data_IF_939090240226
#
_entry.id   IF_939090240226
#
_cell.length_a   1.000
_cell.length_b   1.000
_cell.length_c   1.000
_cell.angle_alpha   90.00
_cell.angle_beta   90.00
_cell.angle_gamma   90.00
#
_symmetry.space_group_name_H-M   'P 1'
#
loop_
_entity.id
_entity.type
_entity.pdbx_description
1 polymer ?
#
# COMPACT_ATOMS: atom_id res chain seq x y z
N UNK A 1 -17.76 3.05 17.35
CA UNK A 1 -16.55 3.12 16.96
C UNK A 1 -15.51 2.88 17.50
N UNK A 2 -14.80 2.06 17.07
CA UNK A 2 -13.03 1.57 17.63
C UNK A 2 -12.18 2.29 16.94
N UNK A 3 -11.06 3.12 17.62
CA UNK A 3 -10.15 3.49 16.70
C UNK A 3 -8.69 3.14 17.25
N UNK A 4 -8.02 2.60 16.61
CA UNK A 4 -6.80 1.91 16.48
C UNK A 4 -5.92 3.15 15.80
N UNK A 5 -4.60 3.48 16.65
CA UNK A 5 -3.61 4.34 16.12
C UNK A 5 -2.47 3.31 15.87
N UNK A 6 -1.65 2.91 14.67
CA UNK A 6 -0.40 2.49 14.04
C UNK A 6 0.46 3.45 13.82
N UNK A 7 0.97 4.06 14.56
CA UNK A 7 2.06 4.98 14.37
C UNK A 7 3.30 4.98 15.55
N UNK A 8 4.59 5.31 15.24
CA UNK A 8 5.53 4.98 16.06
C UNK A 8 5.59 6.09 17.25
N UNK A 9 5.26 7.44 16.73
CA UNK A 9 4.54 8.46 17.26
C UNK A 9 3.46 8.39 17.83
N UNK A 10 3.19 9.44 19.06
CA UNK A 10 2.19 9.93 19.68
C UNK A 10 1.56 11.23 19.01
N UNK A 11 0.78 11.53 17.73
CA UNK A 11 0.07 12.12 17.22
C UNK A 11 -1.33 12.77 17.44
N UNK A 12 -1.80 14.11 17.15
CA UNK A 12 -3.06 14.07 17.23
C UNK A 12 -4.55 13.01 17.14
N UNK A 13 -4.04 12.28 15.78
CA UNK A 13 -4.95 11.21 16.03
C UNK A 13 -5.07 10.12 17.20
N UNK A 14 -3.82 10.27 18.39
CA UNK A 14 -3.90 9.62 19.52
C UNK A 14 -4.72 10.33 20.55
N UNK A 15 -5.23 11.66 21.02
CA UNK A 15 -6.51 12.12 21.64
C UNK A 15 -7.83 11.34 21.29
N UNK A 16 -7.91 10.68 20.30
CA UNK A 16 -9.01 9.98 19.89
C UNK A 16 -8.83 8.53 19.64
N UNK A 17 -8.20 7.79 20.02
CA UNK A 17 -7.57 6.29 19.59
C UNK A 17 -8.05 5.87 21.23
N UNK A 18 -8.74 4.58 20.36
CA UNK A 18 -8.87 3.84 21.89
C UNK A 18 -7.69 2.90 21.96
N UNK A 19 -6.53 2.83 21.07
CA UNK A 19 -5.81 1.98 21.02
C UNK A 19 -4.38 2.51 20.15
N UNK A 20 -2.96 3.03 21.08
CA UNK A 20 -2.50 3.52 20.35
C UNK A 20 -1.46 2.09 20.08
N UNK A 21 -1.04 1.45 18.83
CA UNK A 21 0.06 0.86 18.96
C UNK A 21 1.49 1.70 18.52
N UNK A 22 2.25 1.61 19.19
CA UNK A 22 3.62 2.58 18.95
C UNK A 22 5.15 1.79 18.39
N UNK A 23 4.19 1.24 17.04
CA UNK A 23 4.87 0.40 17.02
C UNK A 23 6.37 0.96 16.17
N UNK A 24 7.54 -0.26 15.90
CA UNK A 24 8.84 0.28 15.55
C UNK A 24 8.46 0.33 14.13
N UNK A 25 9.55 1.73 13.44
CA UNK A 25 9.79 1.59 12.28
C UNK A 25 10.11 0.10 11.20
N UNK A 26 8.95 0.52 10.50
CA UNK A 26 8.96 -0.63 9.43
C UNK A 26 8.39 -1.99 9.84
N UNK A 27 7.88 -2.12 11.20
CA UNK A 27 7.26 -3.35 11.97
C UNK A 27 6.19 -3.72 11.17
N UNK A 28 5.40 -2.64 10.14
CA UNK A 28 4.37 -2.83 9.72
C UNK A 28 3.87 -4.55 8.77
N UNK A 29 4.83 -4.65 7.92
CA UNK A 29 4.62 -5.84 7.50
C UNK A 29 4.34 -6.98 8.33
N UNK A 30 5.37 -7.23 9.69
CA UNK A 30 5.05 -8.45 10.63
C UNK A 30 3.75 -7.98 11.48
N UNK A 31 3.55 -6.88 11.87
CA UNK A 31 2.06 -6.95 12.67
C UNK A 31 0.74 -7.15 11.31
N UNK A 32 1.00 -6.90 9.99
CA UNK A 32 -0.14 -7.29 9.20
C UNK A 32 -0.02 -8.84 8.96
N UNK A 33 1.24 -9.04 8.73
CA UNK A 33 1.26 -10.90 8.33
C UNK A 33 1.08 -11.42 9.74
N UNK A 34 1.31 -11.15 10.67
CA UNK A 34 0.55 -11.73 12.13
C UNK A 34 -0.52 -11.89 12.31
N UNK A 35 -1.36 -10.37 12.03
CA UNK A 35 -2.68 -10.39 11.67
C UNK A 35 -3.12 -11.54 10.88
N UNK A 36 -3.00 -11.58 9.88
CA UNK A 36 -3.56 -12.30 9.00
C UNK A 36 -3.20 -14.10 9.34
N UNK A 37 -1.78 -14.10 10.11
CA UNK A 37 -1.89 -15.75 10.64
C UNK A 37 -3.12 -15.70 11.70
N UNK A 38 -3.08 -14.97 12.57
CA UNK A 38 -4.38 -14.88 13.74
C UNK A 38 -5.68 -15.38 13.11
N UNK A 39 -5.49 -14.43 12.32
CA UNK A 39 -7.34 -14.59 11.07
C UNK A 39 -7.40 -16.27 10.93
N UNK A 40 -6.46 -16.73 10.48
CA UNK A 40 -6.83 -17.89 10.35
C UNK A 40 -7.07 -18.82 11.47
N UNK A 41 -6.12 -18.89 12.51
CA UNK A 41 -6.42 -19.73 13.72
C UNK A 41 -7.37 -19.32 13.95
N UNK A 42 -7.87 -18.53 14.33
CA UNK A 42 -9.39 -18.10 15.27
C UNK A 42 -10.23 -17.98 14.23
N UNK A 43 -10.49 -18.89 12.76
CA UNK A 43 -11.57 -19.17 12.26
C UNK A 43 -12.57 -17.63 11.87
N UNK A 44 -11.72 -16.47 11.09
CA UNK A 44 -12.34 -15.45 10.68
C UNK A 44 -12.42 -14.89 9.71
N UNK A 45 -11.53 -16.52 9.02
CA UNK A 45 -12.07 -16.37 7.14
C UNK A 45 -12.91 -16.56 6.64
N UNK A 46 -13.46 -15.20 5.44
CA UNK A 46 -14.01 -15.42 4.58
C UNK A 46 -13.70 -16.56 3.95
N UNK A 47 -14.29 -17.86 4.22
CA UNK A 47 -13.60 -19.04 2.98
C UNK A 47 -14.41 -18.68 1.84
N UNK A 48 -15.52 -18.83 1.68
CA UNK A 48 -16.34 -18.79 0.43
C UNK A 48 -15.76 -17.14 -0.55
N UNK A 49 -15.20 -16.07 0.06
CA UNK A 49 -14.98 -15.03 -0.76
C UNK A 49 -13.53 -15.04 -1.06
N UNK A 50 -12.43 -16.21 -0.46
CA UNK A 50 -10.92 -15.78 -0.45
C UNK A 50 -11.62 -16.87 -1.82
N UNK A 51 -12.45 -18.66 -1.98
CA UNK A 51 -12.17 -19.27 -2.90
C UNK A 51 -12.68 -18.73 -4.17
N UNK A 52 -13.64 -17.72 -3.90
CA UNK A 52 -14.40 -17.15 -4.87
C UNK A 52 -13.65 -15.79 -5.91
N UNK A 53 -12.51 -15.19 -5.16
CA UNK A 53 -11.92 -13.59 -5.46
C UNK A 53 -10.82 -13.73 -5.24
N UNK A 54 -10.42 -14.49 -4.97
CA UNK A 54 -8.80 -14.44 -4.56
C UNK A 54 -7.76 -15.71 -5.16
N UNK A 55 -6.46 -15.32 -5.04
CA UNK A 55 -5.65 -16.56 -5.91
C UNK A 55 -4.82 -16.26 -5.11
N UNK A 56 -3.79 -17.27 -4.80
CA UNK A 56 -2.49 -17.34 -4.09
C UNK A 56 -2.87 -17.42 -2.53
N UNK A 57 -4.06 -17.34 -1.71
CA UNK A 57 -3.78 -17.37 -0.39
C UNK A 57 -3.18 -18.25 0.14
N UNK A 58 -2.73 -19.55 0.28
CA UNK A 58 -2.03 -20.79 0.78
C UNK A 58 -0.70 -20.44 0.89
N UNK A 59 -0.08 -19.26 -0.31
CA UNK A 59 1.19 -18.83 0.13
C UNK A 59 1.25 -17.89 1.01
N UNK A 60 0.41 -16.52 0.37
CA UNK A 60 -0.14 -15.57 2.04
C UNK A 60 0.05 -16.21 3.09
N UNK A 61 -0.81 -17.15 3.74
CA UNK A 61 -0.90 -17.80 4.97
C UNK A 61 0.24 -18.63 5.22
N UNK A 62 1.10 -19.61 4.10
CA UNK A 62 2.25 -19.63 4.67
C UNK A 62 3.22 -18.84 5.01
N UNK A 63 3.59 -17.79 4.59
CA UNK A 63 4.55 -16.73 4.43
C UNK A 63 4.05 -15.88 5.65
N UNK A 64 2.59 -15.90 6.59
CA UNK A 64 2.21 -15.11 7.59
C UNK A 64 2.66 -16.04 8.74
N UNK A 65 2.48 -17.12 8.46
CA UNK A 65 2.68 -18.47 9.56
C UNK A 65 4.27 -18.28 10.36
N UNK A 66 4.98 -17.94 9.31
CA UNK A 66 6.21 -18.39 9.56
C UNK A 66 6.99 -17.41 10.93
N UNK A 67 6.36 -16.49 11.53
CA UNK A 67 7.05 -15.76 12.95
C UNK A 67 5.77 -16.33 13.82
N UNK A 68 5.88 -16.77 15.18
CA UNK A 68 5.04 -16.73 16.14
C UNK A 68 4.78 -15.56 16.74
N UNK A 69 3.87 -15.11 17.93
CA UNK A 69 3.23 -14.62 18.34
C UNK A 69 5.07 -13.30 19.05
N UNK A 70 5.94 -13.77 19.72
CA UNK A 70 7.09 -13.74 19.97
C UNK A 70 7.59 -12.74 18.85
N UNK A 71 8.21 -13.62 18.22
CA UNK A 71 9.02 -12.90 16.53
C UNK A 71 8.11 -11.88 16.10
N UNK A 72 6.89 -11.76 15.79
CA UNK A 72 6.39 -10.47 15.78
C UNK A 72 5.99 -9.58 16.51
N UNK A 73 6.25 -9.88 18.23
CA UNK A 73 6.72 -8.00 19.16
C UNK A 73 7.96 -7.99 19.03
N UNK A 74 8.88 -9.10 18.76
CA UNK A 74 10.35 -8.83 18.38
C UNK A 74 10.31 -7.51 17.06
N UNK A 75 9.82 -8.33 16.02
CA UNK A 75 9.69 -7.42 14.81
C UNK A 75 9.06 -5.94 14.52
N UNK A 76 8.25 -6.02 15.89
CA UNK A 76 6.84 -4.74 15.77
C UNK A 76 7.39 -4.29 17.22
N UNK A 77 8.33 -4.10 17.80
CA UNK A 77 8.67 -3.72 19.38
C UNK A 77 7.21 -3.41 19.96
N UNK A 78 6.18 -4.15 19.48
CA UNK A 78 4.87 -4.11 20.35
C UNK A 78 4.77 -5.50 21.87
N UNK A 79 4.27 -5.27 22.65
CA UNK A 79 4.00 -6.29 23.76
C UNK A 79 3.01 -7.49 22.97
N UNK A 80 3.15 -8.24 23.18
CA UNK A 80 2.46 -9.62 22.89
C UNK A 80 1.17 -8.97 23.46
N UNK A 81 1.01 -8.99 24.60
CA UNK A 81 -0.44 -8.34 24.94
C UNK A 81 -0.85 -7.34 24.02
N UNK A 82 -0.33 -6.48 23.22
CA UNK A 82 -1.01 -5.08 22.80
C UNK A 82 -1.60 -6.10 21.20
N UNK A 83 -0.42 -7.24 20.61
CA UNK A 83 -0.47 -7.35 19.53
C UNK A 83 -2.07 -8.39 19.68
N UNK A 84 -2.24 -8.91 20.35
CA UNK A 84 -3.45 -9.52 20.80
C UNK A 84 -4.79 -9.34 21.23
N UNK A 85 -4.62 -8.33 21.59
CA UNK A 85 -5.61 -6.82 21.81
C UNK A 85 -6.07 -5.97 20.59
N UNK A 86 -5.03 -5.70 19.62
CA UNK A 86 -5.30 -5.42 18.68
C UNK A 86 -5.78 -6.53 17.38
N UNK A 87 -5.69 -7.74 17.31
CA UNK A 87 -5.91 -8.84 16.38
C UNK A 87 -6.89 -9.01 17.18
N UNK A 88 -7.50 -9.39 18.01
CA UNK A 88 -8.48 -10.11 18.74
C UNK A 88 -9.76 -8.60 18.52
N UNK A 89 -9.17 -7.65 18.69
CA UNK A 89 -10.63 -6.54 17.85
C UNK A 89 -10.64 -6.54 16.73
N UNK A 90 -9.89 -6.61 15.67
CA UNK A 90 -9.97 -6.58 14.11
C UNK A 90 -10.78 -8.04 13.95
N UNK A 91 -10.72 -9.03 13.93
CA UNK A 91 -11.25 -10.71 14.42
C UNK A 91 -12.70 -10.44 14.01
N UNK A 92 -12.95 -9.23 15.75
CA UNK A 92 -14.19 -9.33 15.95
C UNK A 92 -15.18 -8.26 15.71
N UNK A 93 -14.25 -7.60 14.56
CA UNK A 93 -14.90 -6.49 14.10
C UNK A 93 -15.33 -6.57 12.30
N UNK A 94 -16.47 -6.75 12.13
CA UNK A 94 -16.50 -6.79 10.80
C UNK A 94 -17.25 -5.74 9.77
N UNK A 95 -17.19 -4.29 10.15
CA UNK A 95 -16.64 -3.40 9.50
C UNK A 95 -15.91 -2.92 9.88
N UNK A 96 -14.51 -3.13 9.09
CA UNK A 96 -13.33 -2.29 9.52
C UNK A 96 -12.71 -1.46 8.52
N UNK A 97 -12.11 -0.45 8.18
CA UNK A 97 -11.49 0.38 7.45
C UNK A 97 -10.10 0.93 8.06
N UNK A 98 -9.18 0.55 6.92
CA UNK A 98 -7.76 0.31 7.50
C UNK A 98 -7.25 1.72 6.22
N UNK A 99 -7.22 2.66 7.25
CA UNK A 99 -6.67 4.20 6.73
C UNK A 99 -5.29 4.40 6.43
N UNK A 100 -4.55 4.50 5.55
CA UNK A 100 -2.86 4.37 5.31
C UNK A 100 -2.72 5.43 4.45
N UNK A 101 -1.54 6.42 4.79
CA UNK A 101 -0.59 7.13 3.67
C UNK A 101 0.37 6.99 4.07
N UNK A 102 1.66 8.18 4.21
CA UNK A 102 3.13 8.19 3.93
C UNK A 102 3.69 7.25 5.05
N UNK A 103 3.25 7.05 5.96
CA UNK A 103 3.89 6.13 6.59
C UNK A 103 4.14 5.11 6.31
N UNK A 104 2.86 4.20 5.69
CA UNK A 104 3.32 3.22 4.83
C UNK A 104 4.03 3.44 3.38
N UNK A 105 3.54 4.05 2.90
CA UNK A 105 4.14 4.18 1.47
C UNK A 105 5.61 4.18 0.76
N UNK A 106 6.30 5.62 2.00
CA UNK A 106 7.59 6.37 1.76
C UNK A 106 8.33 4.93 2.64
N UNK A 107 8.23 3.86 2.11
CA UNK A 107 9.08 3.03 2.85
C UNK A 107 10.05 2.16 1.39
N UNK A 108 11.40 1.49 1.53
CA UNK A 108 12.09 0.31 1.07
C UNK A 108 10.96 -0.79 0.42
N UNK A 109 9.77 -1.06 1.39
CA UNK A 109 9.20 -2.48 1.65
C UNK A 109 7.97 -1.59 1.50
N UNK A 110 7.22 -0.38 1.18
CA UNK A 110 6.06 0.25 0.91
C UNK A 110 4.85 -0.67 0.54
N UNK A 111 5.49 -1.31 -0.97
CA UNK A 111 4.20 -2.47 -1.63
C UNK A 111 4.22 -3.68 -0.66
N UNK A 112 4.63 -3.95 0.08
CA UNK A 112 4.76 -5.02 0.50
C UNK A 112 3.77 -4.89 2.15
N UNK A 113 4.01 -3.66 2.85
CA UNK A 113 3.17 -2.88 3.79
C UNK A 113 1.66 -3.25 3.07
N UNK A 114 1.67 -2.47 1.68
CA UNK A 114 0.39 -2.34 1.75
C UNK A 114 -0.42 -3.95 1.40
N UNK A 115 0.25 -4.83 0.77
CA UNK A 115 -0.13 -5.76 0.33
C UNK A 115 -0.32 -6.64 1.61
N UNK A 116 0.59 -6.41 3.00
CA UNK A 116 0.05 -7.10 3.58
C UNK A 116 -1.27 -6.88 4.73
N UNK A 117 -1.74 -5.51 4.29
CA UNK A 117 -3.17 -4.38 5.13
C UNK A 117 -4.09 -5.16 4.15
N UNK A 118 -3.50 -5.36 2.94
CA UNK A 118 -4.70 -5.65 2.08
C UNK A 118 -5.23 -7.32 2.08
N UNK A 119 -4.28 -7.92 1.85
CA UNK A 119 -4.76 -9.92 2.43
C UNK A 119 -5.09 -9.38 4.20
N UNK A 120 -5.46 -8.92 4.70
CA UNK A 120 -6.48 -9.19 5.89
C UNK A 120 -7.58 -8.96 5.35
N UNK A 121 -7.40 -7.83 4.53
CA UNK A 121 -9.27 -7.25 4.11
C UNK A 121 -9.56 -8.53 3.12
N UNK A 122 -8.67 -9.03 2.25
CA UNK A 122 -9.36 -9.88 1.37
C UNK A 122 -9.85 -11.24 2.28
N UNK A 123 -8.89 -12.02 3.14
CA UNK A 123 -9.24 -13.11 3.61
C UNK A 123 -10.27 -12.98 5.12
N UNK A 124 -10.99 -11.64 5.04
CA UNK A 124 -11.97 -11.57 5.47
C UNK A 124 -13.31 -11.03 4.97
N UNK A 125 -12.97 -11.28 3.52
CA UNK A 125 -14.32 -11.25 2.60
C UNK A 125 -14.72 -8.58 2.97
N UNK A 126 -13.42 -8.63 3.71
CA UNK A 126 -13.89 -6.79 4.22
C UNK A 126 -13.58 -6.05 2.79
N UNK A 127 -13.80 -6.30 1.91
CA UNK A 127 -14.26 -4.79 0.60
C UNK A 127 -15.09 -4.75 -0.19
N UNK A 128 -15.16 -3.79 -0.59
CA UNK A 128 -16.41 -3.59 -1.48
C UNK A 128 -17.87 -3.54 -0.72
N UNK A 129 -17.62 -3.15 0.35
CA UNK A 129 -18.82 -3.48 1.90
C UNK A 129 -18.54 -1.92 2.21
N UNK A 130 -19.64 -1.30 2.41
CA UNK A 130 -20.09 -0.29 3.09
C UNK A 130 -19.66 0.12 4.45
N UNK A 131 -18.46 0.23 4.62
CA UNK A 131 -17.76 0.47 5.90
C UNK A 131 -16.84 -0.35 6.23
N UNK A 132 -16.06 -0.96 5.10
CA UNK A 132 -15.46 -1.73 4.93
C UNK A 132 -14.26 -1.85 3.71
N UNK A 133 -13.09 -1.83 4.31
CA UNK A 133 -12.10 -2.03 3.01
C UNK A 133 -10.56 -1.46 3.34
N UNK A 134 -9.75 -1.45 3.37
CA UNK A 134 -8.44 -0.31 2.89
C UNK A 134 -8.37 0.44 1.90
N UNK A 135 -8.23 1.47 2.58
CA UNK A 135 -8.10 2.62 2.14
C UNK A 135 -6.79 3.78 2.17
N UNK A 136 -6.28 3.52 1.39
CA UNK A 136 -5.34 4.44 0.79
C UNK A 136 -5.29 6.63 0.66
N UNK A 137 -4.88 7.33 1.79
CA UNK A 137 -5.47 8.54 1.34
C UNK A 137 -4.11 8.94 0.93
N UNK A 138 -4.66 9.42 -0.36
CA UNK A 138 -3.49 10.84 -1.19
C UNK A 138 -3.44 11.83 -0.37
N UNK A 139 -2.39 12.15 -0.50
CA UNK A 139 -1.91 13.72 0.10
C UNK A 139 -1.99 14.95 -0.79
N UNK A 140 -1.64 15.07 -1.97
CA UNK A 140 -1.85 15.94 -2.88
C UNK A 140 -3.21 16.05 -3.61
N UNK A 141 -3.29 17.11 -3.84
CA UNK A 141 -5.43 17.16 -4.01
C UNK A 141 -5.68 16.65 -5.17
N UNK A 142 -5.01 16.18 -6.05
CA UNK A 142 -5.17 16.05 -7.67
C UNK A 142 -3.75 15.14 -8.01
N UNK A 143 -3.55 14.05 -6.91
CA UNK A 143 -2.33 12.80 -6.97
C UNK A 143 -2.94 11.63 -8.09
N UNK A 144 -4.22 11.31 -7.18
CA UNK A 144 -4.91 10.31 -8.31
C UNK A 144 -5.54 10.97 -9.80
N UNK A 145 -5.90 12.08 -9.83
CA UNK A 145 -6.15 12.48 -11.37
C UNK A 145 -5.04 12.50 -12.15
N UNK A 146 -3.72 12.97 -11.59
CA UNK A 146 -2.88 13.05 -12.37
C UNK A 146 -2.53 11.46 -12.57
N UNK A 147 -2.47 10.41 -11.88
CA UNK A 147 -2.17 9.14 -12.40
C UNK A 147 -3.31 8.55 -13.58
N UNK A 148 -4.94 8.76 -13.14
CA UNK A 148 -5.48 8.77 -14.46
C UNK A 148 -5.49 9.12 -15.74
N UNK A 149 -4.86 10.36 -15.92
CA UNK A 149 -3.93 11.04 -17.12
C UNK A 149 -3.14 10.36 -17.92
N UNK A 150 -1.98 9.67 -16.56
CA UNK A 150 -0.89 8.91 -17.34
C UNK A 150 0.32 9.55 -17.29
N UNK A 151 0.13 10.40 -16.13
CA UNK A 151 1.04 11.42 -15.47
C UNK A 151 1.77 10.52 -14.70
N UNK A 152 2.77 9.60 -14.84
CA UNK A 152 3.55 8.88 -14.53
C UNK A 152 4.53 7.80 -15.72
N UNK A 153 5.68 7.83 -15.04
CA UNK A 153 6.42 7.14 -16.25
C UNK A 153 6.45 5.95 -16.92
N UNK A 154 5.58 5.05 -16.51
CA UNK A 154 5.22 3.61 -16.43
C UNK A 154 3.76 3.42 -16.66
N UNK A 155 3.39 3.88 -17.27
CA UNK A 155 1.87 3.74 -17.58
C UNK A 155 1.26 5.01 -18.36
N UNK A 156 0.11 4.62 -19.12
CA UNK A 156 -0.90 5.01 -20.46
C UNK A 156 -1.74 6.14 -19.53
N UNK A 157 -2.91 6.79 -20.29
CA UNK A 157 -3.98 7.38 -19.62
C UNK A 157 -4.81 5.96 -19.59
N UNK A 158 -5.58 6.41 -18.34
CA UNK A 158 -6.44 5.66 -18.02
C UNK A 158 -6.53 4.46 -17.42
N UNK A 159 -5.26 4.17 -16.43
CA UNK A 159 -4.61 2.55 -16.60
C UNK A 159 -4.73 2.10 -17.03
N UNK A 160 -4.08 2.38 -18.57
CA UNK A 160 -3.12 1.26 -19.23
C UNK A 160 -1.57 1.58 -18.83
N UNK A 161 -1.29 -0.01 -19.30
CA UNK A 161 -0.14 -0.74 -18.88
C UNK A 161 0.76 -0.39 -20.24
N UNK A 162 1.73 0.67 -20.48
CA UNK A 162 2.88 0.92 -21.38
C UNK A 162 3.21 -0.35 -22.33
N UNK A 163 3.47 -1.37 -21.36
CA UNK A 163 4.31 -2.95 -22.17
C UNK A 163 3.23 -3.08 -22.53
N UNK A 164 1.93 -3.05 -22.56
CA UNK A 164 0.89 -3.86 -23.48
C UNK A 164 0.75 -2.82 -24.44
N UNK A 165 1.06 -3.90 -25.81
CA UNK A 165 0.78 -3.46 -27.10
C UNK A 165 -0.81 -2.83 -27.91
N UNK A 166 -2.05 -3.92 -27.42
CA UNK A 166 -3.05 -3.01 -27.29
C UNK A 166 -2.98 -2.01 -26.78
N UNK A 167 -2.81 -1.66 -25.38
CA UNK A 167 -3.12 -0.41 -24.71
C UNK A 167 -2.35 0.74 -25.58
N UNK A 168 -1.03 0.41 -26.06
CA UNK A 168 -0.06 1.51 -27.06
C UNK A 168 -0.93 1.62 -28.02
N UNK A 169 -1.55 0.69 -29.03
CA UNK A 169 -2.48 0.81 -30.06
C UNK A 169 -3.69 1.55 -29.99
N UNK A 170 -4.45 1.60 -28.76
CA UNK A 170 -5.19 2.27 -28.33
C UNK A 170 -4.71 3.59 -28.22
N UNK A 171 -3.99 3.77 -27.46
CA UNK A 171 -3.38 5.48 -27.21
C UNK A 171 -3.49 6.27 -28.45
N UNK A 172 -2.32 5.84 -28.94
CA UNK A 172 -1.36 6.17 -30.18
C UNK A 172 -2.98 6.51 -31.51
N UNK A 173 -3.42 5.95 -31.54
CA UNK A 173 -4.96 6.08 -32.14
C UNK A 173 -5.59 7.03 -32.09
N UNK A 174 -6.06 7.01 -30.55
CA UNK A 174 -6.79 8.36 -29.92
C UNK A 174 -6.43 9.27 -29.79
N UNK A 175 -4.99 9.45 -30.04
CA UNK A 175 -4.33 10.73 -29.80
C UNK A 175 -3.81 10.93 -31.33
N UNK A 176 -4.02 9.97 -32.28
CA UNK A 176 -3.34 9.94 -33.62
C UNK A 176 -1.89 10.57 -33.63
N UNK A 177 -1.34 10.03 -32.62
CA UNK A 177 0.07 9.92 -32.52
C UNK A 177 1.22 9.28 -33.47
N UNK A 178 2.12 10.24 -33.68
CA UNK A 178 3.22 9.36 -35.07
C UNK A 178 3.82 8.11 -34.43
N UNK A 179 3.97 8.13 -33.08
CA UNK A 179 5.00 7.04 -32.67
C UNK A 179 4.74 7.10 -30.78
N UNK A 180 4.39 5.72 -30.20
CA UNK A 180 4.18 5.67 -28.55
C UNK A 180 5.13 5.37 -27.96
N UNK A 181 6.08 5.11 -26.21
CA UNK A 181 7.47 4.69 -26.21
C UNK A 181 6.61 2.65 -25.82
N UNK A 182 7.55 2.28 -25.75
CA UNK A 182 7.16 0.71 -25.83
C UNK A 182 7.88 0.19 -24.02
N UNK A 183 8.69 0.55 -23.41
CA UNK A 183 8.80 0.78 -22.39
C UNK A 183 8.75 1.71 -21.24
N UNK A 184 8.98 1.65 -19.87
CA UNK A 184 8.52 2.84 -19.07
C UNK A 184 9.86 3.50 -19.24
N UNK A 185 9.68 4.91 -18.85
CA UNK A 185 10.70 6.05 -18.95
C UNK A 185 11.30 6.18 -17.42
N UNK A 186 12.20 6.99 -16.99
CA UNK A 186 12.65 7.27 -15.62
C UNK A 186 11.78 7.93 -14.22
N UNK A 187 11.88 6.70 -12.95
CA UNK A 187 11.32 7.23 -11.98
C UNK A 187 12.08 8.69 -11.76
N UNK A 188 11.59 9.34 -10.54
CA UNK A 188 12.40 10.65 -10.13
C UNK A 188 13.41 10.33 -10.09
N UNK A 189 13.83 9.86 -9.00
CA UNK A 189 15.17 9.33 -8.74
C UNK A 189 16.27 9.14 -9.49
N UNK A 190 15.93 7.90 -10.61
CA UNK A 190 16.18 7.71 -11.40
C UNK A 190 17.15 8.46 -12.89
N UNK A 191 15.62 9.86 -13.05
CA UNK A 191 15.64 10.99 -13.59
C UNK A 191 16.84 11.74 -13.47
N UNK A 192 16.80 12.22 -11.94
CA UNK A 192 17.17 13.20 -11.54
C UNK A 192 19.48 12.66 -11.66
N UNK A 193 19.00 11.29 -11.22
CA UNK A 193 20.71 11.05 -11.72
C UNK A 193 21.09 11.16 -13.07
N UNK A 194 20.45 10.67 -13.82
CA UNK A 194 20.43 10.74 -15.45
C UNK A 194 21.06 12.12 -16.14
N UNK A 195 19.85 12.75 -14.89
CA UNK A 195 20.39 14.67 -14.91
C UNK A 195 21.83 14.56 -15.07
N UNK A 196 22.41 14.13 -13.75
CA UNK A 196 23.44 14.12 -13.23
C UNK A 196 24.97 13.80 -14.00
N UNK A 197 24.33 12.62 -14.75
CA UNK A 197 24.92 11.91 -15.61
C UNK A 197 25.15 12.30 -17.25
N UNK A 198 24.49 13.43 -17.35
CA UNK A 198 24.40 14.00 -18.60
C UNK A 198 23.34 13.25 -20.08
N UNK A 199 23.01 12.01 -19.15
CA UNK A 199 22.05 11.30 -20.63
C UNK A 199 20.66 12.29 -20.54
N UNK A 200 20.33 13.18 -19.63
CA UNK A 200 19.19 14.22 -20.09
C UNK A 200 19.74 15.22 -19.93
N UNK A 201 19.47 15.79 -21.36
CA UNK A 201 20.30 17.27 -21.60
C UNK A 201 18.91 18.43 -21.49
N UNK A 202 17.89 17.96 -21.24
CA UNK A 202 16.61 19.27 -20.80
C UNK A 202 15.84 18.57 -19.92
N UNK A 203 15.31 19.34 -18.98
CA UNK A 203 14.57 18.30 -17.98
C UNK A 203 13.28 20.24 -17.75
N UNK A 204 12.15 19.60 -17.40
CA UNK A 204 10.70 20.82 -17.78
C UNK A 204 10.10 20.41 -16.28
N UNK A 205 10.03 20.87 -15.42
CA UNK A 205 9.11 21.04 -14.39
C UNK A 205 8.40 21.68 -14.54
N UNK A 206 7.14 21.06 -13.97
CA UNK A 206 5.63 22.00 -13.89
C UNK A 206 5.14 21.56 -13.01
N UNK A 207 4.65 23.00 -11.92
CA UNK A 207 3.88 23.15 -10.79
C UNK A 207 4.58 22.11 -9.43
N UNK A 208 6.15 22.10 -9.73
CA UNK A 208 6.96 20.91 -8.68
C UNK A 208 8.09 21.88 -8.24
N UNK A 209 8.53 21.35 -6.98
CA UNK A 209 10.03 21.89 -6.20
C UNK A 209 10.91 21.25 -6.31
N UNK A 210 11.14 20.14 -7.06
CA UNK A 210 12.16 19.02 -6.79
C UNK A 210 13.16 19.52 -6.03
N UNK A 211 14.00 20.41 -6.05
CA UNK A 211 15.18 21.24 -5.04
C UNK A 211 14.98 21.18 -3.69
N UNK A 212 13.49 21.24 -3.16
CA UNK A 212 12.92 21.43 -1.77
C UNK A 212 13.40 19.67 -1.18
N UNK A 213 11.67 19.24 -2.46
CA UNK A 213 11.37 17.92 -1.70
C UNK A 213 11.71 16.81 -2.08
N UNK A 214 12.69 16.45 -2.89
CA UNK A 214 13.35 15.17 -3.42
C UNK A 214 14.22 14.94 -2.20
N UNK A 215 14.47 13.66 -1.99
CA UNK A 215 15.57 12.68 -1.54
C UNK A 215 16.87 12.76 -2.13
N UNK A 216 17.78 13.06 -1.70
CA UNK A 216 19.54 12.93 -2.04
C UNK A 216 19.79 12.13 -3.54
#
# INVERSE_FOLDING_TARGET
>A
MKVVLVDPRRTMTSDIADMHLAIAPDGDVALFTGLLAYLGQHNTLDRTYITAHTTGFGQAFFAASALDLAGVAAATGLGEDELVRFYSLFAATAKTVTVYSQGVNQSSSGTDKVNAIINCHLATGRIGKPGAGPFSVTGQPNAMGGREVGGLANMLAAHMEIENPEHRDRVQRFWSAPDIPEEPGLKAVEMFQAVADGRIKALWIVATNPVDSMPD
#
